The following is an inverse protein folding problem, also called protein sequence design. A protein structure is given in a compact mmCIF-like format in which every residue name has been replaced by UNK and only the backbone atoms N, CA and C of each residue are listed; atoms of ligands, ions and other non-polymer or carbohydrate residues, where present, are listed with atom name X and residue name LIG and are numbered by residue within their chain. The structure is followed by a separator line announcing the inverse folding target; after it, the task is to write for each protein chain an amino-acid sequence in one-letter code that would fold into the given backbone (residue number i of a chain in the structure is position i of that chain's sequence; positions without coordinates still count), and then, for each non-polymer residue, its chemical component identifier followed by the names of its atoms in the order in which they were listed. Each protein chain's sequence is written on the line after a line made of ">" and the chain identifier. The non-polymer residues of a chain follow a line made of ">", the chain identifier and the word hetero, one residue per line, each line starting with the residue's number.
data_IF_913016830162
#
_entry.id   IF_913016830162
#
_cell.length_a   1.000
_cell.length_b   1.000
_cell.length_c   1.000
_cell.angle_alpha   90.00
_cell.angle_beta   90.00
_cell.angle_gamma   90.00
#
_symmetry.space_group_name_H-M   'P 1'
#
loop_
_entity.id
_entity.type
_entity.pdbx_description
1 polymer ?
#
# COMPACT_ATOMS: atom_id res chain seq x y z
N UNK A 1 -43.14 62.56 -54.66
CA UNK A 1 -44.30 63.06 -55.56
C UNK A 1 -44.24 61.99 -56.80
N UNK A 2 -44.68 60.61 -56.65
CA UNK A 2 -46.27 60.32 -57.31
C UNK A 2 -46.31 60.66 -58.62
N UNK A 3 -47.18 60.10 -59.23
CA UNK A 3 -47.60 58.72 -59.43
C UNK A 3 -47.85 57.61 -60.64
N UNK A 4 -47.28 56.61 -60.99
CA UNK A 4 -48.41 55.40 -61.18
C UNK A 4 -49.82 55.91 -62.06
N UNK A 5 -49.77 55.26 -63.37
CA UNK A 5 -51.46 54.54 -63.26
C UNK A 5 -51.04 53.57 -64.59
N UNK A 6 -51.81 52.40 -64.40
CA UNK A 6 -52.17 50.95 -65.39
C UNK A 6 -52.95 51.30 -66.11
N UNK A 7 -53.57 50.32 -67.44
CA UNK A 7 -54.38 49.27 -67.12
C UNK A 7 -53.65 48.01 -67.88
N UNK A 8 -54.60 46.60 -67.83
CA UNK A 8 -54.93 45.23 -68.06
C UNK A 8 -55.36 45.10 -69.42
N UNK A 9 -55.60 44.06 -70.19
CA UNK A 9 -55.96 42.49 -69.37
C UNK A 9 -55.14 41.63 -70.06
N UNK A 10 -55.28 40.33 -70.52
CA UNK A 10 -56.22 38.90 -70.19
C UNK A 10 -55.53 38.03 -69.54
N UNK A 11 -56.18 36.62 -70.09
CA UNK A 11 -56.14 34.90 -69.63
C UNK A 11 -56.21 34.26 -70.71
N UNK A 12 -55.61 32.68 -70.91
CA UNK A 12 -56.33 31.50 -70.63
C UNK A 12 -55.57 30.51 -70.44
N UNK A 13 -56.57 29.53 -69.90
CA UNK A 13 -55.53 28.06 -69.19
C UNK A 13 -56.58 26.63 -69.27
N UNK A 14 -55.69 25.56 -69.80
CA UNK A 14 -56.18 24.33 -69.72
C UNK A 14 -55.06 23.36 -68.32
N UNK A 15 -55.53 22.53 -67.80
CA UNK A 15 -54.90 21.19 -67.35
C UNK A 15 -55.94 19.74 -67.12
N UNK A 16 -55.72 18.79 -66.76
CA UNK A 16 -56.36 17.58 -66.35
C UNK A 16 -55.19 16.67 -66.18
N UNK A 17 -54.77 15.61 -65.07
CA UNK A 17 -54.93 14.06 -64.15
C UNK A 17 -54.02 13.10 -65.53
N UNK A 18 -53.73 12.27 -64.83
CA UNK A 18 -54.33 11.56 -63.32
C UNK A 18 -52.73 10.48 -62.52
N UNK A 19 -52.84 9.91 -61.41
CA UNK A 19 -52.19 8.68 -60.72
C UNK A 19 -51.75 7.56 -61.45
N UNK A 20 -50.87 6.74 -61.15
CA UNK A 20 -50.17 5.84 -59.66
C UNK A 20 -49.70 4.89 -59.99
N UNK A 21 -49.09 3.96 -58.68
CA UNK A 21 -47.87 3.99 -58.23
C UNK A 21 -47.11 2.77 -58.49
N UNK A 22 -45.48 2.89 -58.44
CA UNK A 22 -44.91 1.31 -58.06
C UNK A 22 -44.75 0.15 -59.23
N UNK A 23 -44.12 -0.36 -59.43
CA UNK A 23 -42.73 -0.67 -58.43
C UNK A 23 -41.32 -1.46 -59.32
N UNK A 24 -40.21 -1.04 -58.66
CA UNK A 24 -39.18 -2.01 -59.73
C UNK A 24 -37.52 -1.56 -59.26
N UNK A 25 -36.78 -2.35 -58.90
CA UNK A 25 -34.76 -2.08 -59.22
C UNK A 25 -34.40 -0.94 -58.38
N UNK A 26 -34.20 -1.00 -57.14
CA UNK A 26 -33.16 -0.48 -56.09
C UNK A 26 -33.19 -1.75 -54.74
N UNK A 27 -32.57 -2.97 -54.85
CA UNK A 27 -32.21 -3.49 -53.14
C UNK A 27 -31.37 -4.45 -53.56
N UNK A 28 -30.24 -4.41 -55.19
CA UNK A 28 -29.16 -5.41 -54.82
C UNK A 28 -27.98 -4.71 -54.14
N UNK A 29 -27.59 -3.26 -54.74
CA UNK A 29 -26.85 -2.97 -54.01
C UNK A 29 -26.67 -2.57 -52.71
N UNK A 30 -27.29 -2.13 -52.24
CA UNK A 30 -27.33 -1.98 -50.71
C UNK A 30 -26.75 -2.89 -49.71
N UNK A 31 -27.36 -3.90 -50.20
CA UNK A 31 -27.31 -5.59 -49.20
C UNK A 31 -25.51 -5.94 -49.18
N UNK A 32 -25.01 -5.41 -50.09
CA UNK A 32 -23.64 -5.83 -50.53
C UNK A 32 -22.84 -4.64 -49.24
N UNK A 33 -22.98 -3.69 -49.38
CA UNK A 33 -22.88 -2.50 -48.54
C UNK A 33 -22.97 -3.09 -46.78
N UNK A 34 -23.88 -3.02 -46.96
CA UNK A 34 -25.25 -3.28 -45.28
C UNK A 34 -23.76 -4.69 -44.88
N UNK A 35 -24.00 -5.69 -45.63
CA UNK A 35 -23.25 -6.94 -45.16
C UNK A 35 -21.95 -7.18 -44.95
N UNK A 36 -21.02 -6.17 -45.95
CA UNK A 36 -19.67 -5.65 -45.73
C UNK A 36 -19.37 -5.48 -44.57
N UNK A 37 -20.08 -4.09 -43.82
CA UNK A 37 -19.98 -3.34 -42.73
C UNK A 37 -20.04 -4.51 -41.77
N UNK A 38 -21.18 -5.12 -41.96
CA UNK A 38 -22.05 -6.00 -40.74
C UNK A 38 -20.62 -6.95 -40.33
N UNK A 39 -19.76 -7.62 -41.57
CA UNK A 39 -19.29 -9.17 -41.54
C UNK A 39 -17.16 -8.12 -41.11
N UNK A 40 -17.26 -6.73 -41.66
CA UNK A 40 -16.43 -6.21 -40.64
C UNK A 40 -16.30 -6.04 -39.17
N UNK A 41 -17.40 -5.78 -39.02
CA UNK A 41 -17.92 -5.32 -37.63
C UNK A 41 -17.62 -6.83 -36.57
N UNK A 42 -18.22 -7.58 -37.21
CA UNK A 42 -18.34 -8.97 -36.42
C UNK A 42 -16.83 -9.43 -36.77
N UNK A 43 -16.37 -9.44 -37.32
CA UNK A 43 -14.40 -9.70 -37.73
C UNK A 43 -13.38 -9.13 -36.24
N UNK A 44 -13.67 -7.59 -36.19
CA UNK A 44 -13.27 -6.77 -35.72
C UNK A 44 -13.28 -7.06 -33.80
N UNK A 45 -14.91 -7.57 -33.72
CA UNK A 45 -15.48 -8.24 -32.59
C UNK A 45 -14.73 -9.41 -32.27
N UNK A 46 -15.27 -10.66 -33.22
CA UNK A 46 -13.90 -11.42 -32.73
C UNK A 46 -12.72 -11.70 -32.44
N UNK A 47 -11.63 -10.73 -33.02
CA UNK A 47 -10.93 -10.38 -32.61
C UNK A 47 -10.37 -10.10 -31.39
N UNK A 48 -11.28 -8.82 -31.01
CA UNK A 48 -11.27 -7.77 -29.57
C UNK A 48 -11.07 -9.31 -28.65
N UNK A 49 -12.82 -9.59 -28.50
CA UNK A 49 -12.56 -10.75 -28.30
C UNK A 49 -11.49 -11.97 -27.92
N UNK A 50 -11.25 -12.18 -28.75
CA UNK A 50 -10.00 -13.68 -28.70
C UNK A 50 -8.61 -12.58 -28.08
N UNK A 51 -8.54 -11.69 -28.17
CA UNK A 51 -7.02 -10.54 -27.68
C UNK A 51 -7.63 -10.40 -26.15
N UNK A 52 -8.92 -9.97 -25.65
CA UNK A 52 -9.19 -10.58 -24.40
C UNK A 52 -9.14 -11.81 -23.60
N UNK A 53 -9.57 -12.55 -24.25
CA UNK A 53 -9.42 -13.98 -23.94
C UNK A 53 -7.81 -14.04 -23.75
N UNK A 54 -7.43 -14.27 -24.88
CA UNK A 54 -5.65 -14.21 -24.73
C UNK A 54 -4.77 -13.22 -23.62
N UNK A 55 -5.75 -12.24 -23.12
CA UNK A 55 -5.16 -11.73 -22.15
C UNK A 55 -5.63 -12.22 -20.95
N UNK A 56 -6.61 -12.39 -20.68
CA UNK A 56 -7.38 -13.89 -19.74
C UNK A 56 -6.52 -14.66 -19.09
N UNK A 57 -6.22 -15.35 -20.45
CA UNK A 57 -5.47 -16.76 -20.25
C UNK A 57 -3.93 -17.02 -20.12
N UNK A 58 -3.61 -15.99 -20.62
CA UNK A 58 -2.04 -15.52 -19.95
C UNK A 58 -2.20 -14.88 -18.39
N UNK A 59 -3.15 -14.69 -17.51
CA UNK A 59 -3.15 -14.59 -16.20
C UNK A 59 -2.97 -15.43 -15.26
N UNK A 60 -3.27 -17.18 -16.20
CA UNK A 60 -3.14 -18.23 -15.36
C UNK A 60 -2.15 -19.13 -15.39
N UNK A 61 -0.84 -18.55 -15.31
CA UNK A 61 0.14 -19.08 -15.29
C UNK A 61 1.10 -19.08 -13.89
N UNK A 62 1.40 -20.55 -13.36
CA UNK A 62 2.15 -21.19 -12.15
C UNK A 62 1.28 -20.74 -11.18
N UNK A 63 0.29 -21.09 -10.38
CA UNK A 63 -0.09 -21.19 -9.07
C UNK A 63 0.63 -22.72 -8.60
N UNK A 64 1.49 -22.03 -7.42
CA UNK A 64 2.39 -23.40 -6.47
C UNK A 64 1.72 -23.09 -5.65
N UNK A 65 1.15 -24.55 -5.33
CA UNK A 65 0.52 -25.13 -4.23
C UNK A 65 1.00 -24.99 -2.86
N UNK A 66 1.94 -23.98 -2.62
CA UNK A 66 2.49 -23.86 -1.56
C UNK A 66 2.60 -22.55 -0.56
N UNK A 67 0.67 -22.11 -0.57
CA UNK A 67 0.88 -21.00 0.20
C UNK A 67 -0.13 -21.16 1.43
N UNK A 68 0.43 -22.75 2.04
CA UNK A 68 0.11 -22.55 3.90
C UNK A 68 1.47 -23.00 4.62
N UNK A 69 2.55 -22.31 3.94
CA UNK A 69 3.48 -21.97 4.73
C UNK A 69 4.12 -20.35 5.21
N UNK A 70 3.00 -19.91 5.83
CA UNK A 70 3.40 -18.37 6.36
C UNK A 70 4.11 -18.22 7.64
N UNK A 71 4.84 -19.32 7.25
CA UNK A 71 6.15 -19.64 8.52
C UNK A 71 7.40 -20.61 7.85
N UNK A 72 8.06 -20.29 6.74
CA UNK A 72 9.57 -19.84 6.76
C UNK A 72 9.85 -19.03 7.48
N UNK A 73 10.34 -19.06 9.20
CA UNK A 73 10.79 -18.26 9.64
C UNK A 73 11.80 -17.01 8.77
N UNK A 74 11.56 -15.68 9.15
CA UNK A 74 12.81 -14.38 8.59
C UNK A 74 14.16 -15.13 9.15
N UNK A 75 15.17 -15.31 8.39
CA UNK A 75 15.98 -15.80 8.70
C UNK A 75 17.45 -14.89 10.25
N UNK A 76 16.60 -13.87 10.38
CA UNK A 76 16.77 -13.29 11.59
C UNK A 76 16.58 -14.18 12.74
N UNK A 77 18.34 -13.90 13.63
CA UNK A 77 18.78 -14.25 14.98
C UNK A 77 18.57 -13.11 15.80
N UNK A 78 18.43 -13.32 16.92
CA UNK A 78 18.79 -12.02 18.27
C UNK A 78 20.12 -11.54 18.21
N UNK A 79 20.36 -10.31 17.95
CA UNK A 79 22.06 -10.06 18.30
C UNK A 79 22.37 -10.15 20.20
N UNK A 80 22.52 -11.10 20.81
CA UNK A 80 22.25 -10.86 21.87
C UNK A 80 24.38 -10.71 22.03
N UNK A 81 24.54 -9.64 22.61
CA UNK A 81 25.98 -9.75 22.90
C UNK A 81 26.61 -10.68 23.94
N UNK A 82 27.75 -11.60 24.29
CA UNK A 82 28.13 -12.26 24.97
C UNK A 82 28.31 -11.67 26.39
N UNK A 83 28.68 -10.23 26.56
CA UNK A 83 28.64 -9.42 27.77
C UNK A 83 27.28 -8.26 27.25
N UNK A 84 26.33 -9.11 28.26
CA UNK A 84 25.61 -7.16 28.08
C UNK A 84 26.03 -6.91 29.56
N UNK A 85 27.20 -5.92 29.62
CA UNK A 85 27.87 -5.68 30.27
C UNK A 85 27.22 -4.15 31.12
N UNK A 86 26.58 -3.00 30.76
CA UNK A 86 26.47 -2.05 31.47
C UNK A 86 24.64 -2.77 31.52
N UNK A 87 24.63 -2.76 33.21
CA UNK A 87 23.15 -3.48 33.75
C UNK A 87 22.07 -2.15 33.19
N UNK A 88 22.82 -0.63 33.22
CA UNK A 88 21.49 0.14 32.88
C UNK A 88 21.25 0.62 31.58
N UNK A 89 21.86 0.26 30.22
CA UNK A 89 21.63 -0.08 29.33
C UNK A 89 20.31 -1.23 28.78
N UNK A 90 20.44 -2.12 30.03
CA UNK A 90 19.38 -3.17 29.36
C UNK A 90 17.49 -2.91 29.22
N UNK A 91 17.19 -2.79 28.39
CA UNK A 91 15.54 -2.73 28.61
C UNK A 91 15.17 -3.99 28.47
N UNK A 92 13.84 -4.14 29.00
CA UNK A 92 12.90 -4.58 29.42
C UNK A 92 12.40 -5.20 27.74
N UNK A 93 12.42 -6.89 28.09
CA UNK A 93 12.26 -7.29 26.57
C UNK A 93 10.38 -8.06 26.72
N UNK A 94 10.38 -8.36 27.68
CA UNK A 94 9.05 -9.37 28.19
C UNK A 94 8.39 -8.57 29.78
N UNK A 95 8.30 -7.56 29.48
CA UNK A 95 6.92 -6.11 30.52
C UNK A 95 5.77 -6.86 31.16
N UNK A 96 5.62 -7.91 30.79
CA UNK A 96 4.00 -8.95 30.77
C UNK A 96 4.61 -9.94 31.76
N UNK A 97 5.63 -10.13 32.28
CA UNK A 97 5.58 -11.26 33.70
C UNK A 97 7.79 -10.91 33.81
N UNK A 98 8.07 -10.37 35.26
CA UNK A 98 9.46 -9.75 35.61
C UNK A 98 9.87 -11.20 35.96
N UNK A 99 9.22 -13.08 36.36
CA UNK A 99 9.53 -13.88 36.17
C UNK A 99 10.09 -15.00 35.55
N UNK A 100 9.88 -14.14 34.09
CA UNK A 100 10.09 -14.57 32.87
C UNK A 100 11.45 -15.73 32.90
N UNK A 101 11.73 -17.00 32.46
CA UNK A 101 12.44 -17.94 32.26
C UNK A 101 13.18 -18.00 30.89
N UNK A 102 14.37 -18.53 30.48
CA UNK A 102 15.08 -18.34 29.76
C UNK A 102 14.00 -18.83 28.34
N UNK A 103 13.55 -20.22 28.66
CA UNK A 103 12.45 -20.70 27.35
C UNK A 103 11.69 -19.64 26.63
N UNK A 104 11.03 -19.22 27.40
CA UNK A 104 10.01 -17.95 27.09
C UNK A 104 10.62 -16.90 26.56
N UNK A 105 11.40 -16.34 27.19
CA UNK A 105 12.55 -15.01 26.43
C UNK A 105 12.64 -15.41 25.60
N UNK A 106 13.64 -16.32 25.13
CA UNK A 106 14.16 -16.55 23.50
C UNK A 106 13.08 -16.95 22.80
N UNK A 107 12.18 -17.57 23.07
CA UNK A 107 10.86 -17.79 22.23
C UNK A 107 10.13 -16.61 21.54
N UNK A 108 10.48 -15.68 23.00
CA UNK A 108 10.19 -14.00 22.23
C UNK A 108 10.87 -13.61 21.49
N UNK A 109 12.06 -13.74 20.90
CA UNK A 109 13.25 -13.31 20.21
C UNK A 109 13.79 -12.20 21.11
N UNK A 110 13.96 -12.69 22.29
CA UNK A 110 15.14 -11.52 23.09
C UNK A 110 16.05 -12.40 23.70
N UNK A 111 17.00 -11.55 24.09
CA UNK A 111 17.97 -11.86 25.00
C UNK A 111 18.20 -12.17 26.87
N UNK A 112 18.02 -13.54 26.73
CA UNK A 112 18.03 -13.82 27.99
C UNK A 112 19.34 -14.14 29.06
N UNK A 113 19.28 -13.64 30.47
CA UNK A 113 20.58 -13.16 31.40
C UNK A 113 20.49 -13.89 32.48
N UNK A 114 21.42 -15.52 32.42
CA UNK A 114 21.19 -15.90 33.31
C UNK A 114 22.03 -15.14 34.61
N UNK A 115 23.14 -14.28 34.50
CA UNK A 115 24.15 -13.65 34.98
C UNK A 115 23.61 -12.61 35.87
N UNK A 116 23.05 -12.49 36.59
CA UNK A 116 22.19 -11.59 37.62
C UNK A 116 23.70 -11.17 37.99
N UNK A 117 24.24 -9.90 37.62
CA UNK A 117 25.19 -9.27 38.31
C UNK A 117 25.16 -8.48 39.61
N UNK A 118 24.76 -8.76 40.58
CA UNK A 118 24.45 -8.54 41.74
C UNK A 118 25.29 -7.42 42.68
N UNK A 119 25.22 -6.47 41.72
CA UNK A 119 25.35 -4.95 42.85
C UNK A 119 24.70 -5.29 44.25
N UNK A 120 24.76 -6.26 45.31
CA UNK A 120 24.30 -5.45 46.42
C UNK A 120 24.21 -4.59 47.79
N UNK A 121 23.69 -3.70 46.53
CA UNK A 121 23.90 -1.77 47.55
C UNK A 121 22.84 -2.41 48.47
N UNK A 122 23.77 -2.53 49.61
CA UNK A 122 22.84 -2.77 51.05
C UNK A 122 22.81 -1.53 51.57
N UNK A 123 21.30 -0.80 51.53
CA UNK A 123 21.26 0.60 51.61
C UNK A 123 21.59 0.94 53.26
N UNK A 124 21.80 2.15 53.61
CA UNK A 124 22.19 2.52 54.75
C UNK A 124 21.22 1.62 55.83
N UNK A 125 20.14 1.33 55.69
CA UNK A 125 19.38 0.65 57.01
C UNK A 125 19.15 -0.60 56.60
N UNK A 126 19.98 -1.48 55.83
CA UNK A 126 20.30 -2.84 56.18
C UNK A 126 19.12 -3.58 55.34
N UNK A 127 18.35 -3.16 54.30
CA UNK A 127 17.07 -3.79 53.40
C UNK A 127 18.18 -4.24 52.22
N UNK A 128 18.06 -5.44 52.16
CA UNK A 128 18.56 -6.08 51.20
C UNK A 128 17.40 -6.14 49.95
N UNK A 129 17.44 -4.65 49.04
CA UNK A 129 16.99 -4.66 48.40
C UNK A 129 17.52 -5.68 46.95
N UNK A 130 17.18 -6.56 46.50
CA UNK A 130 17.90 -7.79 45.59
C UNK A 130 17.72 -7.00 43.98
N UNK A 131 18.79 -7.31 43.21
CA UNK A 131 18.85 -6.66 42.19
C UNK A 131 17.93 -7.04 40.89
N UNK A 132 16.73 -7.79 41.58
CA UNK A 132 15.08 -8.00 40.79
C UNK A 132 14.50 -6.77 40.24
N UNK A 133 15.27 -5.69 40.18
CA UNK A 133 14.79 -4.36 39.27
C UNK A 133 15.36 -4.41 37.98
N UNK A 134 16.11 -5.62 37.80
CA UNK A 134 17.14 -5.65 36.67
C UNK A 134 16.06 -6.49 35.75
N UNK A 135 15.95 -6.64 34.07
CA UNK A 135 15.18 -7.23 33.24
C UNK A 135 16.20 -8.40 32.94
N UNK A 136 15.45 -9.60 33.36
CA UNK A 136 16.10 -10.74 33.02
C UNK A 136 16.54 -11.28 31.56
N UNK A 137 15.33 -10.76 30.74
CA UNK A 137 15.04 -10.99 29.23
C UNK A 137 15.09 -9.29 29.03
N UNK A 138 15.88 -9.09 28.07
CA UNK A 138 16.38 -7.77 27.10
C UNK A 138 16.35 -7.87 25.83
N UNK A 139 16.32 -6.79 25.59
CA UNK A 139 15.90 -6.89 23.39
C UNK A 139 17.58 -6.82 23.00
N UNK A 140 17.43 -7.79 22.17
CA UNK A 140 18.48 -7.93 20.97
C UNK A 140 19.10 -6.54 20.24
N UNK A 141 20.28 -5.97 20.12
CA UNK A 141 21.04 -5.42 19.53
C UNK A 141 20.14 -5.06 17.92
N UNK A 142 19.55 -5.72 17.35
CA UNK A 142 19.11 -6.19 16.09
C UNK A 142 17.84 -5.82 15.72
N UNK A 143 16.96 -5.08 16.76
CA UNK A 143 15.77 -4.96 16.74
C UNK A 143 15.23 -3.40 16.33
N UNK A 144 13.72 -2.77 16.37
CA UNK A 144 13.33 -1.70 16.42
C UNK A 144 13.42 -1.75 14.75
N UNK A 145 13.92 -0.43 13.95
CA UNK A 145 13.81 0.53 12.87
C UNK A 145 14.99 0.87 12.59
N UNK A 146 15.62 0.90 11.26
CA UNK A 146 16.57 1.73 10.68
C UNK A 146 16.16 2.38 9.70
N UNK A 147 16.88 3.83 9.50
CA UNK A 147 16.51 4.60 8.29
C UNK A 147 16.37 3.91 7.47
N UNK A 148 15.51 4.56 6.41
CA UNK A 148 16.46 4.54 4.75
C UNK A 148 16.98 6.09 4.48
N UNK A 149 17.70 6.72 5.14
CA UNK A 149 18.57 7.74 4.88
C UNK A 149 18.17 9.00 4.19
N UNK A 150 17.08 9.00 2.89
CA UNK A 150 16.42 10.19 2.41
C UNK A 150 15.60 10.81 2.96
N UNK A 151 16.02 11.83 3.94
CA UNK A 151 15.14 12.78 4.55
C UNK A 151 14.38 13.58 3.23
N UNK A 152 13.10 14.31 3.77
CA UNK A 152 12.08 15.07 2.54
C UNK A 152 12.66 16.47 3.60
N UNK A 153 12.73 17.23 2.84
CA UNK A 153 12.70 18.78 3.73
C UNK A 153 11.00 19.49 4.33
N UNK A 154 10.68 20.07 4.86
CA UNK A 154 9.33 20.79 5.38
C UNK A 154 9.80 21.68 5.63
N UNK A 155 8.89 23.16 5.66
CA UNK A 155 8.93 24.37 6.22
C UNK A 155 10.01 24.62 7.84
N UNK A 156 9.44 24.11 8.39
CA UNK A 156 10.73 24.01 9.73
C UNK A 156 11.05 22.95 10.57
N UNK A 157 11.94 22.02 9.06
CA UNK A 157 12.64 20.41 9.30
C UNK A 157 12.63 20.28 8.38
N UNK A 158 12.39 18.31 8.57
CA UNK A 158 12.32 17.46 7.54
C UNK A 158 11.48 16.36 8.09
N UNK A 159 11.05 15.03 7.37
CA UNK A 159 10.94 13.89 8.00
C UNK A 159 11.94 13.16 7.19
N UNK A 160 12.04 11.84 8.12
CA UNK A 160 12.86 10.71 7.49
C UNK A 160 12.07 9.53 7.98
N UNK A 161 11.61 8.89 7.10
CA UNK A 161 11.28 7.50 6.35
C UNK A 161 12.15 6.47 7.70
N UNK A 162 11.79 5.25 8.19
CA UNK A 162 12.19 4.56 9.15
C UNK A 162 11.63 3.26 8.90
N UNK A 163 12.56 2.05 8.36
CA UNK A 163 11.70 0.65 7.78
C UNK A 163 12.54 -0.36 9.11
N UNK A 164 11.25 -0.71 9.41
CA UNK A 164 11.52 -2.05 10.56
C UNK A 164 12.49 -3.30 10.35
N UNK A 165 13.38 -3.57 11.24
CA UNK A 165 14.08 -4.23 10.90
C UNK A 165 13.30 -5.81 11.19
N UNK A 166 13.71 -7.40 10.31
CA UNK A 166 12.44 -7.79 10.42
C UNK A 166 12.35 -9.03 11.65
N UNK A 167 12.82 -8.57 12.70
CA UNK A 167 12.71 -9.25 14.01
C UNK A 167 11.06 -10.03 14.55
N UNK A 168 10.81 -10.80 14.90
CA UNK A 168 9.75 -11.38 14.93
C UNK A 168 8.79 -10.13 15.83
N UNK A 169 7.24 -10.63 15.79
CA UNK A 169 6.57 -9.90 16.38
C UNK A 169 6.21 -10.21 17.87
N UNK A 170 5.77 -9.34 19.13
CA UNK A 170 5.45 -9.71 20.18
C UNK A 170 3.89 -9.03 20.60
N UNK A 171 3.62 -8.28 19.83
CA UNK A 171 2.14 -8.00 20.20
C UNK A 171 0.52 -8.11 19.31
N UNK A 172 1.25 -8.28 18.12
CA UNK A 172 0.53 -8.10 16.10
C UNK A 172 1.27 -6.36 15.84
N UNK A 173 0.31 -6.16 14.60
CA UNK A 173 0.19 -5.25 13.85
C UNK A 173 1.60 -4.62 13.87
N UNK A 174 2.81 -5.20 13.68
CA UNK A 174 4.05 -3.87 13.84
C UNK A 174 3.63 -3.26 12.11
N UNK A 175 4.27 -1.81 12.16
CA UNK A 175 4.11 -1.10 11.48
C UNK A 175 5.53 -1.54 10.42
N UNK A 176 5.45 -1.80 9.32
CA UNK A 176 6.93 -2.63 8.56
C UNK A 176 7.40 -0.91 8.57
N UNK A 177 6.92 0.40 8.00
CA UNK A 177 7.41 1.63 7.79
C UNK A 177 6.83 2.47 8.24
N UNK A 178 7.57 3.29 9.32
CA UNK A 178 6.92 4.85 10.17
C UNK A 178 7.64 5.99 9.64
N UNK A 179 7.40 7.04 9.91
CA UNK A 179 8.05 8.41 9.15
C UNK A 179 8.02 9.11 10.43
N UNK A 180 9.89 9.46 11.05
CA UNK A 180 9.79 10.23 11.92
C UNK A 180 9.92 12.11 11.33
N UNK A 181 8.63 12.38 11.70
CA UNK A 181 8.73 13.95 11.91
C UNK A 181 9.45 14.94 12.80
N UNK A 182 10.45 15.99 12.37
CA UNK A 182 11.31 16.24 12.79
C UNK A 182 10.95 18.12 12.86
N UNK A 183 10.08 18.53 13.88
CA UNK A 183 9.75 20.08 13.74
C UNK A 183 10.87 20.99 14.99
N UNK A 184 11.40 21.86 13.74
CA UNK A 184 11.71 23.17 15.03
C UNK A 184 10.86 24.20 15.45
N UNK A 185 10.45 23.92 16.24
CA UNK A 185 9.04 24.53 16.64
C UNK A 185 9.45 26.48 17.38
N UNK A 186 10.74 25.99 17.94
CA UNK A 186 11.33 27.53 18.24
C UNK A 186 13.13 27.11 18.76
N UNK A 187 13.37 28.19 19.10
CA UNK A 187 15.15 28.41 19.52
C UNK A 187 15.20 26.96 20.15
N UNK A 188 14.36 27.04 20.92
CA UNK A 188 14.50 26.24 22.42
C UNK A 188 13.63 24.94 22.49
N UNK A 189 12.63 24.70 21.11
CA UNK A 189 11.88 23.47 21.21
C UNK A 189 11.97 22.87 19.96
N UNK A 190 12.23 21.62 20.62
CA UNK A 190 12.24 20.56 19.21
C UNK A 190 11.26 19.57 19.52
N UNK A 191 10.42 19.42 18.39
CA UNK A 191 9.27 17.76 18.77
C UNK A 191 9.74 17.35 17.00
N UNK A 192 9.20 16.24 18.33
CA UNK A 192 10.08 14.72 17.23
C UNK A 192 8.67 13.80 17.08
N UNK A 193 8.19 13.49 15.99
CA UNK A 193 6.63 12.41 15.89
C UNK A 193 7.11 11.15 14.79
N UNK A 194 6.91 10.16 15.67
CA UNK A 194 6.73 8.77 14.91
C UNK A 194 5.47 8.61 14.48
N UNK A 195 5.15 8.20 12.97
CA UNK A 195 3.55 7.76 12.48
C UNK A 195 3.61 6.80 11.59
N UNK A 196 2.87 5.91 11.23
CA UNK A 196 3.16 5.08 9.69
C UNK A 196 2.53 6.39 8.51
N UNK A 197 1.41 7.00 8.70
CA UNK A 197 1.14 8.34 7.92
C UNK A 197 2.05 9.64 7.38
N UNK A 198 2.08 9.79 6.53
CA UNK A 198 2.11 10.94 6.29
C UNK A 198 1.43 12.27 6.07
N UNK A 199 1.58 13.29 6.61
CA UNK A 199 0.36 14.21 7.01
C UNK A 199 1.18 15.74 6.52
#
# INVERSE_FOLDING_TARGET
>A
MTNTHTPVPQKMVPNCKKRTCCSGQKLVTYSCKVWSMVIICLILIAAAAALLYVLLSKKTGSRPENILTLSKQSDWFPDCPSGLLNLEERFDCYPDDPSVGRTSCEARGCCYVDQQYSDTETDSNGTTETSDRMPKCVYPKNYGYVSLGKTTPIFNGFVLPLQRVPAPSRYGDDIQVAHMKVEMQTTYRLRIKVSCFLF
#
